data_IF_632951199928
#
_entry.id   IF_632951199928
#
_cell.length_a   1.000
_cell.length_b   1.000
_cell.length_c   1.000
_cell.angle_alpha   90.00
_cell.angle_beta   90.00
_cell.angle_gamma   90.00
#
_symmetry.space_group_name_H-M   'P 1'
#
loop_
_entity.id
_entity.type
_entity.pdbx_description
1 polymer ?
#
# COMPACT_ATOMS: atom_id res chain seq x y z
N UNK A 1 -0.56 -6.40 -70.34
CA UNK A 1 0.98 -5.60 -70.66
C UNK A 1 0.86 -4.37 -69.96
N UNK A 2 1.96 -3.72 -69.66
CA UNK A 2 3.30 -4.72 -68.29
C UNK A 2 3.53 -3.82 -67.04
N UNK A 3 4.47 -4.86 -66.24
CA UNK A 3 4.53 -4.26 -65.13
C UNK A 3 5.94 -3.28 -65.38
N UNK A 4 5.43 -2.48 -64.00
CA UNK A 4 6.59 -2.66 -62.75
C UNK A 4 6.85 -1.36 -62.04
N UNK A 5 6.32 -1.73 -60.71
CA UNK A 5 7.36 -2.34 -59.58
C UNK A 5 7.93 -0.93 -58.44
N UNK A 6 7.36 -1.04 -57.71
CA UNK A 6 8.38 -0.37 -55.87
C UNK A 6 8.06 1.17 -56.27
N UNK A 7 8.32 1.41 -54.99
CA UNK A 7 8.82 1.17 -53.40
C UNK A 7 8.37 2.77 -52.40
N UNK A 8 7.47 2.16 -51.18
CA UNK A 8 7.85 2.96 -49.90
C UNK A 8 6.81 4.29 -50.04
N UNK A 9 5.57 4.10 -48.91
CA UNK A 9 5.14 4.98 -48.02
C UNK A 9 4.36 3.91 -46.85
N UNK A 10 5.37 4.23 -45.72
CA UNK A 10 5.13 3.47 -44.67
C UNK A 10 5.08 4.28 -43.75
N UNK A 11 3.90 4.77 -43.30
CA UNK A 11 3.66 5.08 -41.55
C UNK A 11 4.80 5.89 -41.21
N UNK A 12 4.53 7.73 -40.97
CA UNK A 12 4.89 8.41 -39.85
C UNK A 12 3.88 9.17 -39.73
N UNK A 13 3.19 9.08 -38.02
CA UNK A 13 2.78 10.05 -37.53
C UNK A 13 2.28 9.54 -36.23
N UNK A 14 2.82 9.10 -35.23
CA UNK A 14 2.90 9.23 -33.81
C UNK A 14 2.10 10.47 -33.29
N UNK A 15 1.31 10.30 -31.60
CA UNK A 15 1.75 10.91 -30.59
C UNK A 15 0.18 11.87 -30.54
N UNK A 16 -0.65 11.71 -29.71
CA UNK A 16 -1.19 11.99 -29.02
C UNK A 16 -2.52 11.65 -28.25
N UNK A 17 -2.01 10.32 -27.29
CA UNK A 17 -3.30 9.69 -26.10
C UNK A 17 -3.78 10.58 -25.47
N UNK A 18 -4.69 11.94 -24.79
CA UNK A 18 -5.16 12.17 -24.01
C UNK A 18 -5.68 10.71 -22.79
N UNK A 19 -4.87 10.77 -21.82
CA UNK A 19 -5.49 9.64 -20.70
C UNK A 19 -6.10 10.60 -19.74
N UNK A 20 -7.17 10.53 -19.73
CA UNK A 20 -8.32 11.23 -18.67
C UNK A 20 -8.22 10.32 -17.26
N UNK A 21 -7.38 11.11 -16.41
CA UNK A 21 -7.29 10.82 -15.45
C UNK A 21 -8.72 10.44 -14.41
N UNK A 22 -9.17 9.76 -14.17
CA UNK A 22 -10.30 9.25 -13.32
C UNK A 22 -10.26 9.45 -11.75
N UNK A 23 -10.96 10.76 -11.61
CA UNK A 23 -10.13 10.75 -9.81
C UNK A 23 -11.44 10.07 -9.13
N UNK A 24 -11.33 9.03 -8.55
CA UNK A 24 -11.90 8.23 -7.56
C UNK A 24 -11.97 9.28 -6.36
N UNK A 25 -13.23 9.50 -6.15
CA UNK A 25 -13.53 10.80 -4.51
C UNK A 25 -14.07 9.24 -3.56
N UNK A 26 -12.85 9.15 -2.89
CA UNK A 26 -13.40 8.28 -1.45
C UNK A 26 -14.40 9.63 -1.09
N UNK A 27 -15.81 8.93 -0.75
CA UNK A 27 -16.88 9.81 0.07
C UNK A 27 -16.57 9.21 1.61
N UNK A 28 -15.94 10.16 2.00
CA UNK A 28 -16.23 10.32 3.43
C UNK A 28 -17.75 10.70 4.06
N UNK A 29 -18.10 9.45 4.99
CA UNK A 29 -18.87 9.65 5.83
C UNK A 29 -19.15 9.72 7.08
N UNK A 30 -19.54 11.23 7.22
CA UNK A 30 -19.39 11.75 8.72
C UNK A 30 -20.80 11.81 9.32
N UNK A 31 -21.18 10.69 9.83
CA UNK A 31 -22.30 10.86 10.94
C UNK A 31 -22.33 11.99 11.55
N UNK A 32 -23.06 13.31 11.57
CA UNK A 32 -23.17 14.94 12.52
C UNK A 32 -24.63 14.15 13.35
N UNK A 33 -24.09 13.44 14.12
CA UNK A 33 -25.33 13.32 15.18
C UNK A 33 -25.69 15.30 16.11
N UNK A 34 -26.60 15.68 15.33
CA UNK A 34 -27.15 17.03 16.29
C UNK A 34 -27.59 16.49 17.15
N UNK A 35 -27.52 17.34 18.08
CA UNK A 35 -27.93 17.45 19.55
C UNK A 35 -29.10 18.16 19.53
N UNK A 36 -30.06 17.63 19.54
CA UNK A 36 -31.85 18.58 19.57
C UNK A 36 -32.54 18.65 21.29
N UNK A 37 -32.69 19.60 21.67
CA UNK A 37 -32.41 19.92 23.59
C UNK A 37 -34.03 18.94 23.37
N UNK A 38 -34.18 18.71 24.93
CA UNK A 38 -35.46 18.16 25.66
C UNK A 38 -35.42 18.24 27.22
N UNK A 39 -35.18 19.22 28.38
CA UNK A 39 -35.51 19.39 29.46
C UNK A 39 -35.91 18.32 30.56
N UNK A 40 -34.83 18.39 31.36
CA UNK A 40 -35.17 18.51 33.19
C UNK A 40 -35.68 17.22 33.76
N UNK A 41 -35.19 17.07 34.75
CA UNK A 41 -36.17 16.80 36.39
C UNK A 41 -35.36 15.46 36.99
N UNK A 42 -34.75 15.18 38.02
CA UNK A 42 -34.50 14.38 38.89
C UNK A 42 -34.70 13.39 39.29
N UNK A 43 -34.45 12.59 40.23
CA UNK A 43 -34.62 11.37 40.93
C UNK A 43 -34.95 9.96 39.96
N UNK A 44 -34.70 8.83 40.48
CA UNK A 44 -34.47 7.92 41.64
C UNK A 44 -33.41 7.00 41.54
N UNK A 45 -32.39 6.68 42.14
CA UNK A 45 -31.51 5.34 41.87
C UNK A 45 -32.38 4.20 42.97
N UNK A 46 -32.42 3.00 41.96
CA UNK A 46 -32.78 1.08 42.90
C UNK A 46 -32.47 0.64 41.62
N UNK A 47 -31.11 0.22 42.23
CA UNK A 47 -30.76 -1.16 41.76
C UNK A 47 -31.53 -2.23 41.41
N UNK A 48 -31.59 -2.70 40.14
CA UNK A 48 -31.87 -4.61 39.73
C UNK A 48 -30.74 -5.00 38.77
N UNK A 49 -29.66 -6.03 39.53
CA UNK A 49 -28.76 -6.66 38.57
C UNK A 49 -29.02 -6.99 37.62
N UNK A 50 -28.66 -7.04 36.37
CA UNK A 50 -28.03 -8.06 35.53
C UNK A 50 -26.87 -8.18 34.97
N UNK A 51 -26.50 -8.88 35.35
CA UNK A 51 -24.93 -9.71 34.74
C UNK A 51 -25.18 -9.50 33.50
N UNK A 52 -23.89 -8.42 32.65
CA UNK A 52 -23.92 -8.41 31.20
C UNK A 52 -21.80 -8.94 30.85
N UNK A 53 -21.89 -9.64 30.62
CA UNK A 53 -20.46 -10.65 30.24
C UNK A 53 -19.62 -10.13 29.31
N UNK A 54 -19.81 -8.10 29.15
CA UNK A 54 -19.17 -7.51 28.44
C UNK A 54 -17.80 -6.76 28.86
N UNK A 55 -16.80 -7.86 29.05
CA UNK A 55 -15.30 -7.36 29.60
C UNK A 55 -14.23 -8.71 29.47
N UNK A 56 -14.07 -8.96 28.40
CA UNK A 56 -13.61 -9.74 27.58
C UNK A 56 -12.98 -9.66 26.48
N UNK A 57 -13.48 -8.14 25.71
CA UNK A 57 -12.66 -7.68 23.94
C UNK A 57 -12.53 -6.42 24.65
N UNK A 58 -11.88 -6.07 25.15
CA UNK A 58 -11.25 -4.36 25.91
C UNK A 58 -10.22 -4.73 26.62
N UNK A 59 -9.50 -5.78 26.34
CA UNK A 59 -8.05 -5.89 26.93
C UNK A 59 -7.25 -6.82 26.05
N UNK A 60 -6.71 -6.90 24.80
CA UNK A 60 -5.59 -6.77 24.10
C UNK A 60 -4.78 -6.16 24.89
N UNK A 61 -4.08 -6.59 25.61
CA UNK A 61 -3.43 -5.97 26.20
C UNK A 61 -2.02 -5.10 25.36
N UNK A 62 -2.27 -3.80 25.87
CA UNK A 62 -1.36 -2.80 25.25
C UNK A 62 0.36 -2.83 25.47
N UNK A 63 0.65 -4.38 25.69
CA UNK A 63 2.36 -4.51 25.34
C UNK A 63 2.62 -5.75 24.53
N UNK A 64 2.08 -6.21 23.62
CA UNK A 64 2.86 -6.95 22.21
C UNK A 64 2.13 -6.35 21.02
N UNK A 65 2.78 -5.71 20.81
CA UNK A 65 2.81 -4.54 19.29
C UNK A 65 3.52 -6.07 18.58
N UNK A 66 2.86 -6.55 17.36
CA UNK A 66 3.79 -7.72 16.57
C UNK A 66 3.66 -6.95 15.25
N UNK A 67 4.86 -6.60 15.05
CA UNK A 67 5.61 -6.41 13.53
C UNK A 67 6.50 -7.75 13.01
N UNK A 68 5.40 -8.35 11.97
CA UNK A 68 5.99 -9.14 10.94
C UNK A 68 6.67 -8.32 9.65
N UNK A 69 7.39 -9.48 9.18
CA UNK A 69 7.65 -9.08 7.67
C UNK A 69 7.26 -9.13 6.48
N UNK A 70 7.56 -9.02 5.56
CA UNK A 70 6.53 -8.53 3.96
C UNK A 70 6.50 -9.84 3.98
N UNK A 71 6.97 -10.92 3.93
CA UNK A 71 7.24 -12.35 3.81
C UNK A 71 6.28 -12.92 4.52
N UNK A 72 6.07 -12.93 5.76
CA UNK A 72 5.23 -13.49 7.04
C UNK A 72 4.09 -12.69 6.45
N UNK A 73 3.63 -11.68 6.10
CA UNK A 73 2.58 -10.97 5.40
C UNK A 73 2.00 -12.27 4.81
N UNK A 74 2.70 -12.20 3.35
CA UNK A 74 2.78 -13.08 2.29
C UNK A 74 2.41 -14.90 2.92
N UNK A 75 2.65 -15.38 3.47
CA UNK A 75 2.47 -16.82 4.27
C UNK A 75 1.30 -16.37 4.79
N UNK A 76 1.38 -15.56 5.69
CA UNK A 76 -0.15 -15.71 6.67
C UNK A 76 -1.60 -15.75 5.65
N UNK A 77 -1.15 -14.82 4.52
CA UNK A 77 -2.44 -14.54 3.64
C UNK A 77 -2.47 -15.30 2.77
N UNK A 78 -1.50 -15.92 2.25
CA UNK A 78 -1.80 -17.51 1.08
C UNK A 78 -2.27 -18.65 1.94
N UNK A 79 -1.25 -18.47 3.57
CA UNK A 79 -2.40 -19.57 3.59
C UNK A 79 -4.43 -19.80 3.85
N UNK A 80 -4.85 -18.32 3.74
CA UNK A 80 -6.11 -18.52 4.45
C UNK A 80 -6.23 -17.90 2.63
N UNK A 81 -6.00 -17.30 1.88
CA UNK A 81 -6.37 -17.07 0.59
C UNK A 81 -6.95 -18.28 -0.27
N UNK A 82 -6.30 -19.15 -0.40
CA UNK A 82 -6.52 -21.22 -0.57
C UNK A 82 -7.56 -21.40 -0.11
N UNK A 83 -7.86 -21.02 0.74
CA UNK A 83 -9.37 -21.66 1.53
C UNK A 83 -10.56 -21.40 0.18
N UNK A 84 -10.31 -20.02 -0.37
CA UNK A 84 -11.34 -19.41 -1.45
C UNK A 84 -11.22 -20.30 -2.97
N UNK A 85 -10.07 -19.91 -3.21
CA UNK A 85 -9.71 -20.06 -4.61
C UNK A 85 -8.63 -21.04 -4.83
N UNK A 86 -8.37 -22.04 -5.90
CA UNK A 86 -7.41 -22.69 -6.16
C UNK A 86 -6.32 -21.45 -7.13
N UNK A 87 -5.16 -21.96 -7.22
CA UNK A 87 -4.13 -21.78 -8.33
C UNK A 87 -3.81 -20.01 -7.84
N UNK A 88 -4.07 -19.62 -6.76
CA UNK A 88 -3.83 -17.56 -6.62
C UNK A 88 -2.74 -17.79 -6.21
N UNK A 89 -2.18 -16.45 -7.36
CA UNK A 89 -0.75 -15.69 -6.84
C UNK A 89 -0.89 -14.56 -6.34
N UNK A 90 0.34 -14.22 -5.26
CA UNK A 90 0.38 -12.42 -4.94
C UNK A 90 0.67 -11.44 -6.22
N UNK A 91 -0.69 -10.81 -6.23
CA UNK A 91 -0.86 -9.53 -7.28
C UNK A 91 -0.13 -8.23 -6.31
N UNK A 92 -0.19 -7.85 -5.45
CA UNK A 92 -0.14 -6.46 -4.42
C UNK A 92 -0.05 -7.30 -3.07
N UNK A 93 1.26 -6.28 -2.35
CA UNK A 93 1.43 -6.32 -0.38
C UNK A 93 1.50 -5.10 -0.83
N UNK A 94 0.97 -4.37 0.66
CA UNK A 94 1.51 -2.80 0.95
C UNK A 94 1.52 -2.89 2.62
N UNK A 95 1.88 -2.19 3.36
CA UNK A 95 1.95 -1.79 4.33
C UNK A 95 1.22 -0.89 4.47
N UNK A 96 0.57 -0.09 5.98
CA UNK A 96 -0.16 0.77 5.97
C UNK A 96 0.31 1.45 7.19
N UNK A 97 -0.07 2.83 7.49
CA UNK A 97 0.52 3.46 8.41
C UNK A 97 -0.75 3.75 9.79
N UNK A 98 -1.08 2.47 10.24
CA UNK A 98 -2.43 2.71 11.38
C UNK A 98 -1.56 2.23 12.29
N UNK A 99 -0.51 2.20 13.17
CA UNK A 99 0.34 1.52 14.36
C UNK A 99 -0.52 2.21 14.95
N UNK A 100 -0.56 1.68 16.21
CA UNK A 100 -1.18 1.36 17.48
C UNK A 100 -0.59 2.60 18.36
N UNK A 101 1.05 2.34 17.72
CA UNK A 101 1.74 3.89 18.43
C UNK A 101 2.31 3.94 17.52
N UNK A 102 2.55 5.16 16.81
CA UNK A 102 3.33 5.82 16.39
C UNK A 102 5.03 6.01 16.24
N UNK A 103 5.72 5.99 15.67
CA UNK A 103 7.13 6.20 16.17
C UNK A 103 7.82 5.85 14.45
N UNK A 104 8.62 6.89 14.78
CA UNK A 104 9.76 7.41 13.14
C UNK A 104 10.91 6.06 13.49
N UNK A 105 10.66 5.17 14.05
CA UNK A 105 11.87 3.78 13.32
C UNK A 105 10.66 2.86 12.94
N UNK A 106 9.61 3.01 13.16
CA UNK A 106 8.74 1.89 12.22
C UNK A 106 9.24 1.70 11.32
N UNK A 107 8.93 0.12 10.99
CA UNK A 107 9.79 -0.61 9.25
C UNK A 107 11.36 0.01 9.37
N UNK A 108 12.15 0.70 10.31
CA UNK A 108 13.41 0.24 9.43
C UNK A 108 14.10 -1.07 9.76
N UNK A 109 13.07 -2.32 10.01
CA UNK A 109 13.46 -3.46 10.01
C UNK A 109 12.69 -4.47 8.74
N UNK A 110 12.10 -3.74 8.17
CA UNK A 110 11.29 -4.19 7.03
C UNK A 110 9.88 -4.76 7.65
N UNK A 111 10.22 -4.32 9.25
CA UNK A 111 8.79 -4.51 9.08
C UNK A 111 7.46 -4.05 9.67
N UNK A 112 6.22 -4.22 9.45
CA UNK A 112 5.28 -3.34 9.96
C UNK A 112 4.30 -4.30 10.52
N UNK A 113 3.27 -3.75 11.50
CA UNK A 113 1.98 -4.09 12.13
C UNK A 113 1.06 -4.62 11.21
N UNK A 114 0.82 -3.88 10.42
CA UNK A 114 -0.11 -3.91 9.45
C UNK A 114 -0.14 -3.57 7.86
N UNK A 115 -0.67 -5.35 7.13
CA UNK A 115 -0.39 -5.39 5.82
C UNK A 115 -2.03 -5.72 5.21
N UNK A 116 -1.98 -5.19 3.90
CA UNK A 116 -2.93 -5.73 3.04
C UNK A 116 -2.31 -6.58 1.88
N UNK A 117 -2.65 -7.42 1.61
CA UNK A 117 -2.27 -8.57 0.80
C UNK A 117 -3.20 -9.45 0.22
N UNK A 118 -2.93 -8.97 -1.65
CA UNK A 118 -3.76 -9.17 -2.64
C UNK A 118 -3.62 -10.61 -2.91
N UNK A 119 -4.36 -11.51 -3.46
CA UNK A 119 -3.80 -12.33 -4.38
C UNK A 119 -5.26 -12.52 -5.51
N UNK A 120 -4.81 -13.35 -6.57
CA UNK A 120 -5.41 -13.19 -7.64
C UNK A 120 -5.22 -14.35 -8.73
N UNK A 121 -6.14 -14.96 -9.69
CA UNK A 121 -5.42 -15.74 -10.35
C UNK A 121 -5.98 -16.01 -11.75
N UNK A 122 -5.89 -16.28 -12.94
CA UNK A 122 -6.12 -16.01 -14.45
C UNK A 122 -7.59 -16.18 -14.31
N UNK A 123 -8.47 -16.88 -13.69
CA UNK A 123 -9.76 -16.68 -14.06
C UNK A 123 -10.35 -15.55 -13.05
N UNK A 124 -9.79 -14.73 -12.79
CA UNK A 124 -10.30 -12.89 -12.11
C UNK A 124 -10.63 -13.80 -11.12
N UNK A 125 -10.37 -14.73 -9.96
CA UNK A 125 -11.05 -14.85 -8.43
C UNK A 125 -9.77 -13.93 -8.00
N UNK A 126 -10.19 -13.14 -7.03
CA UNK A 126 -9.86 -12.15 -6.24
C UNK A 126 -9.92 -12.24 -4.92
N UNK A 127 -9.14 -12.17 -3.81
CA UNK A 127 -9.27 -12.22 -2.28
C UNK A 127 -7.99 -11.15 -1.52
N UNK A 128 -8.88 -10.49 -1.18
CA UNK A 128 -7.90 -9.51 -0.23
C UNK A 128 -8.13 -9.66 1.45
N UNK A 129 -6.65 -8.96 2.11
CA UNK A 129 -6.53 -10.08 3.31
C UNK A 129 -5.66 -8.57 4.10
N UNK A 130 -6.72 -7.98 4.96
CA UNK A 130 -6.10 -6.92 5.70
C UNK A 130 -5.47 -7.96 6.83
N UNK A 131 -4.21 -7.48 7.46
CA UNK A 131 -2.93 -8.45 8.50
C UNK A 131 -2.65 -7.26 9.41
N UNK A 132 -3.00 -7.26 10.85
CA UNK A 132 -2.77 -7.01 11.78
C UNK A 132 -2.07 -7.66 12.92
N UNK A 133 -1.23 -7.09 13.93
CA UNK A 133 -0.55 -7.75 14.80
C UNK A 133 0.12 -9.18 14.29
N UNK A 134 0.42 -9.98 12.87
CA UNK A 134 0.33 -10.95 12.44
C UNK A 134 -0.81 -12.16 11.96
N UNK A 135 -2.06 -11.00 12.68
CA UNK A 135 -3.20 -12.02 12.54
C UNK A 135 -4.30 -11.72 11.31
N UNK A 136 -5.03 -12.93 10.98
CA UNK A 136 -6.65 -11.92 9.93
C UNK A 136 -7.23 -11.30 10.88
N UNK A 137 -7.29 -9.94 10.18
CA UNK A 137 -8.37 -9.02 10.63
C UNK A 137 -9.80 -9.44 9.53
N UNK A 138 -9.49 -9.08 8.32
CA UNK A 138 -10.85 -9.21 7.56
C UNK A 138 -10.17 -9.75 6.46
N UNK A 139 -11.52 -10.67 5.39
CA UNK A 139 -10.87 -11.40 4.39
C UNK A 139 -12.03 -10.56 3.58
N UNK A 140 -11.40 -10.40 1.94
CA UNK A 140 -12.91 -10.14 0.95
C UNK A 140 -12.43 -10.87 0.05
N UNK A 141 -13.16 -11.11 -0.75
CA UNK A 141 -13.45 -12.30 -1.83
C UNK A 141 -14.09 -12.06 -2.82
N UNK A 142 -13.63 -12.43 -4.33
CA UNK A 142 -14.92 -11.55 -5.68
C UNK A 142 -14.45 -12.68 -6.24
N UNK A 143 -15.53 -12.20 -7.46
CA UNK A 143 -15.17 -13.00 -9.05
C UNK A 143 -15.14 -12.49 -9.77
N UNK A 144 -14.51 -12.30 -11.10
CA UNK A 144 -14.72 -11.83 -12.11
C UNK A 144 -13.62 -10.07 -11.84
N UNK A 145 -12.81 -10.19 -11.20
CA UNK A 145 -12.38 -8.88 -10.11
C UNK A 145 -11.31 -8.71 -11.38
N UNK A 146 -10.65 -7.28 -11.40
CA UNK A 146 -9.50 -7.06 -11.98
C UNK A 146 -8.15 -7.08 -10.87
N UNK A 147 -6.80 -7.23 -11.60
CA UNK A 147 -5.66 -7.37 -10.64
C UNK A 147 -4.63 -6.75 -11.70
N UNK A 148 -3.58 -6.52 -10.92
CA UNK A 148 -2.16 -5.70 -11.15
C UNK A 148 -1.41 -6.26 -11.83
N UNK A 149 -1.60 -7.86 -12.16
CA UNK A 149 -0.61 -8.99 -12.47
C UNK A 149 -0.59 -9.89 -11.39
N UNK A 150 -0.09 -11.10 -11.98
CA UNK A 150 0.59 -12.47 -11.05
C UNK A 150 2.03 -12.05 -10.86
N UNK A 151 2.07 -12.23 -9.53
CA UNK A 151 3.91 -11.92 -8.98
C UNK A 151 4.04 -13.16 -9.01
N UNK A 152 5.33 -13.80 -10.02
CA UNK A 152 6.38 -14.98 -9.43
C UNK A 152 7.09 -14.81 -8.30
N UNK A 153 7.07 -15.37 -7.28
CA UNK A 153 7.68 -14.59 -5.71
C UNK A 153 9.15 -15.21 -6.10
N UNK A 154 9.61 -16.77 -7.18
CA UNK A 154 10.64 -16.72 -7.01
C UNK A 154 11.42 -16.11 -7.91
N UNK A 155 10.70 -14.56 -8.18
CA UNK A 155 11.95 -13.96 -9.10
C UNK A 155 12.63 -12.42 -7.68
N UNK A 156 11.91 -13.22 -7.07
CA UNK A 156 12.18 -11.98 -5.44
C UNK A 156 13.50 -12.16 -4.82
N UNK A 157 14.22 -11.13 -5.01
CA UNK A 157 15.23 -11.36 -4.26
C UNK A 157 15.52 -10.21 -3.75
N UNK A 158 14.85 -9.26 -3.14
CA UNK A 158 15.11 -8.19 -2.14
C UNK A 158 14.31 -7.92 -1.25
N UNK A 159 14.51 -8.13 -0.05
CA UNK A 159 13.54 -8.38 1.33
C UNK A 159 13.42 -6.54 1.73
N UNK A 160 12.13 -6.32 2.25
CA UNK A 160 11.98 -5.27 2.76
C UNK A 160 12.92 -4.51 3.71
N UNK A 161 13.98 -5.54 4.76
CA UNK A 161 14.64 -4.76 5.28
C UNK A 161 15.79 -4.69 4.71
N UNK A 162 16.34 -5.19 3.28
CA UNK A 162 17.11 -4.54 2.76
C UNK A 162 17.16 -3.30 1.57
N UNK A 163 15.45 -3.27 1.56
CA UNK A 163 15.48 -1.82 0.71
C UNK A 163 15.28 -0.99 1.44
N UNK A 164 15.03 -0.74 2.86
CA UNK A 164 14.81 0.56 3.63
C UNK A 164 16.44 0.33 3.94
N UNK A 165 17.06 -0.76 4.16
CA UNK A 165 18.70 0.45 4.35
C UNK A 165 19.36 0.72 3.66
N UNK A 166 18.89 0.39 2.40
CA UNK A 166 19.43 0.41 0.58
C UNK A 166 19.44 2.12 0.26
N UNK A 167 17.62 2.24 1.07
CA UNK A 167 16.73 4.23 0.73
C UNK A 167 17.39 4.85 1.68
N UNK A 168 18.00 4.25 3.45
CA UNK A 168 18.22 5.31 3.86
C UNK A 168 20.18 5.93 3.80
N UNK A 169 20.90 4.79 2.80
CA UNK A 169 22.14 5.18 2.29
C UNK A 169 22.02 6.26 1.27
N UNK A 170 20.60 6.76 0.65
CA UNK A 170 20.13 7.49 -0.22
C UNK A 170 19.49 8.67 0.36
N UNK A 171 19.54 8.76 1.77
CA UNK A 171 19.02 9.96 2.82
C UNK A 171 17.49 9.91 2.41
N UNK A 172 16.74 9.12 2.52
CA UNK A 172 15.64 8.67 2.90
C UNK A 172 15.57 8.20 4.21
N UNK A 173 14.71 9.17 4.84
CA UNK A 173 14.74 9.23 6.42
C UNK A 173 13.14 8.45 6.88
N UNK A 174 12.67 8.02 7.94
CA UNK A 174 11.58 7.56 8.04
C UNK A 174 10.54 9.07 8.53
N UNK A 175 9.08 8.84 8.41
CA UNK A 175 8.31 9.91 9.20
C UNK A 175 8.62 10.02 10.48
N UNK A 176 8.60 11.28 10.66
CA UNK A 176 8.45 11.52 12.64
C UNK A 176 7.02 11.99 12.91
N UNK A 177 6.50 11.16 13.57
CA UNK A 177 5.00 11.20 14.08
C UNK A 177 4.67 12.91 14.69
N UNK A 178 5.72 13.51 15.69
CA UNK A 178 5.63 14.77 16.18
C UNK A 178 5.73 15.41 15.51
N UNK A 179 6.21 15.55 13.95
CA UNK A 179 6.28 16.42 13.02
C UNK A 179 5.12 16.22 12.40
N UNK A 180 3.77 17.59 12.46
CA UNK A 180 3.08 17.54 11.70
C UNK A 180 2.99 18.13 10.08
N UNK A 181 4.14 18.07 9.99
CA UNK A 181 4.18 17.76 8.22
C UNK A 181 4.71 16.54 7.57
N UNK A 182 4.40 15.20 8.77
CA UNK A 182 5.36 14.43 8.11
C UNK A 182 4.03 13.11 8.03
N UNK A 183 3.92 12.58 7.03
CA UNK A 183 2.10 12.08 7.18
C UNK A 183 2.39 10.53 6.75
N UNK A 184 3.66 10.05 7.51
CA UNK A 184 4.04 8.65 7.63
C UNK A 184 4.53 8.13 8.74
N UNK A 185 4.19 7.36 9.87
CA UNK A 185 5.40 7.33 11.07
C UNK A 185 6.07 6.56 10.67
N UNK A 186 7.50 6.35 10.49
CA UNK A 186 8.22 5.58 10.33
C UNK A 186 8.59 5.08 8.47
N UNK A 187 9.05 4.32 8.22
CA UNK A 187 9.09 3.85 6.43
C UNK A 187 7.89 3.01 6.09
N UNK A 188 6.78 3.00 5.02
CA UNK A 188 6.41 1.59 4.78
C UNK A 188 6.60 0.84 3.50
N UNK A 189 6.30 -0.19 2.74
CA UNK A 189 6.36 -0.50 2.17
C UNK A 189 5.18 -0.93 1.03
N UNK A 190 6.15 -1.26 -0.60
CA UNK A 190 4.69 -1.72 -1.26
C UNK A 190 5.24 -2.62 -2.21
N UNK A 191 4.63 -3.50 -2.66
CA UNK A 191 5.03 -4.66 -3.60
C UNK A 191 4.11 -4.99 -4.84
N UNK A 192 4.35 -4.52 -5.76
CA UNK A 192 3.60 -5.00 -7.22
C UNK A 192 4.49 -4.80 -8.47
N UNK A 193 3.71 -5.18 -9.54
CA UNK A 193 4.38 -4.81 -11.00
C UNK A 193 4.01 -3.16 -11.21
N UNK A 194 5.33 -2.68 -11.60
CA UNK A 194 5.48 -0.66 -12.12
C UNK A 194 6.14 -1.28 -13.54
N UNK A 195 6.02 -0.21 -14.04
CA UNK A 195 6.50 0.26 -15.42
C UNK A 195 7.13 1.64 -15.27
N UNK A 196 8.26 2.28 -15.87
CA UNK A 196 9.25 2.98 -16.61
C UNK A 196 8.32 3.88 -17.71
N UNK A 197 7.26 4.07 -17.98
CA UNK A 197 6.95 3.90 -19.09
C UNK A 197 8.18 4.62 -20.08
N UNK A 198 9.35 3.90 -20.58
CA UNK A 198 9.99 3.96 -21.44
C UNK A 198 9.76 3.34 -22.53
N UNK A 199 10.03 3.38 -24.13
CA UNK A 199 10.05 2.48 -25.43
C UNK A 199 11.23 1.70 -25.37
N UNK A 200 10.72 0.61 -25.23
CA UNK A 200 9.68 -0.51 -25.34
C UNK A 200 9.74 -0.35 -23.47
N UNK A 201 7.93 -0.73 -23.30
CA UNK A 201 8.00 -0.38 -21.97
C UNK A 201 8.55 -1.63 -20.93
N UNK A 202 9.09 -1.10 -19.94
CA UNK A 202 10.06 -1.81 -19.15
C UNK A 202 9.00 -2.26 -17.44
N UNK A 203 8.22 -3.93 -17.75
CA UNK A 203 7.44 -3.96 -16.33
C UNK A 203 8.26 -4.72 -15.23
N UNK A 204 8.50 -4.29 -14.37
CA UNK A 204 9.55 -5.04 -13.35
C UNK A 204 8.26 -5.28 -11.93
N UNK A 205 9.33 -6.36 -11.18
CA UNK A 205 8.27 -6.11 -9.85
C UNK A 205 8.91 -5.16 -9.09
N UNK A 206 8.37 -4.04 -9.01
CA UNK A 206 9.21 -2.62 -7.81
C UNK A 206 8.43 -3.58 -6.66
N UNK A 207 9.59 -2.83 -5.70
CA UNK A 207 9.61 -3.13 -3.89
C UNK A 207 9.77 -1.65 -3.86
N UNK A 208 8.87 -0.95 -3.11
CA UNK A 208 8.69 0.74 -2.97
C UNK A 208 8.71 0.99 -1.69
N UNK A 209 9.89 1.70 -1.24
CA UNK A 209 10.37 2.49 0.52
C UNK A 209 9.87 3.36 0.30
N UNK A 210 8.77 3.58 1.04
CA UNK A 210 7.90 5.25 1.17
C UNK A 210 8.33 5.80 2.29
N UNK A 211 8.67 6.93 2.82
CA UNK A 211 9.66 7.63 3.35
C UNK A 211 9.76 9.14 3.10
N UNK A 212 10.55 10.15 3.91
CA UNK A 212 10.80 11.59 3.61
C UNK A 212 12.11 12.10 3.10
N UNK A 213 11.84 12.57 2.35
CA UNK A 213 13.22 12.64 1.37
C UNK A 213 14.30 13.76 2.38
N UNK A 214 15.53 14.04 1.90
CA UNK A 214 16.59 14.59 2.82
C UNK A 214 15.57 16.41 2.69
N UNK A 215 14.69 16.72 1.62
CA UNK A 215 14.43 17.80 1.25
C UNK A 215 13.05 18.08 2.78
N UNK A 216 12.70 17.02 3.54
CA UNK A 216 11.60 17.21 4.05
C UNK A 216 10.02 16.64 3.70
N UNK A 217 9.92 16.46 2.25
CA UNK A 217 9.01 15.97 1.61
C UNK A 217 8.26 14.96 1.74
N UNK A 218 7.27 14.25 1.43
CA UNK A 218 6.98 12.57 1.35
C UNK A 218 8.01 12.27 -0.42
N UNK A 219 8.64 10.86 0.05
CA UNK A 219 9.45 10.52 -1.17
C UNK A 219 9.26 8.57 -0.82
N UNK A 220 9.81 8.12 -2.21
CA UNK A 220 9.84 7.06 -2.29
C UNK A 220 10.78 6.71 -3.07
N UNK A 221 11.43 5.36 -2.92
CA UNK A 221 12.97 5.20 -3.71
C UNK A 221 12.03 3.39 -3.98
N UNK A 222 11.66 3.37 -5.38
CA UNK A 222 11.30 2.10 -5.74
C UNK A 222 13.02 1.19 -5.85
N UNK A 223 12.94 0.26 -5.77
CA UNK A 223 13.73 -0.59 -6.51
C UNK A 223 13.45 -2.12 -7.28
N UNK A 224 14.42 -2.41 -8.33
CA UNK A 224 13.83 -3.51 -8.73
C UNK A 224 13.92 -5.09 -7.80
N UNK A 225 12.47 -5.53 -7.57
CA UNK A 225 12.94 -6.55 -6.74
C UNK A 225 13.61 -7.86 -7.03
N UNK A 226 13.91 -8.30 -8.21
CA UNK A 226 14.76 -8.72 -8.62
C UNK A 226 16.23 -8.93 -8.37
N UNK A 227 16.63 -7.79 -8.89
CA UNK A 227 18.04 -7.70 -8.73
C UNK A 227 18.13 -6.82 -7.79
N UNK A 228 17.55 -5.93 -7.08
CA UNK A 228 18.10 -4.84 -5.95
C UNK A 228 18.65 -3.54 -6.44
N UNK A 229 18.30 -3.18 -7.65
CA UNK A 229 19.10 -2.30 -8.54
C UNK A 229 17.52 -1.53 -7.87
N UNK A 230 17.85 -0.07 -7.72
CA UNK A 230 17.57 1.88 -7.34
C UNK A 230 16.62 1.72 -8.91
N UNK A 231 15.67 1.78 -9.50
CA UNK A 231 14.78 2.37 -10.36
C UNK A 231 14.63 3.76 -9.99
N UNK A 232 13.95 3.99 -8.95
CA UNK A 232 13.43 5.63 -9.24
C UNK A 232 13.84 5.82 -7.37
N UNK A 233 13.88 7.27 -7.02
CA UNK A 233 14.21 7.83 -5.93
C UNK A 233 13.94 9.06 -5.91
N UNK A 234 12.38 9.14 -6.05
CA UNK A 234 11.72 10.92 -6.02
C UNK A 234 10.64 11.15 -4.98
N UNK A 235 10.55 12.42 -4.30
CA UNK A 235 9.94 12.69 -3.63
C UNK A 235 8.58 14.26 -4.36
N UNK A 236 7.93 14.22 -3.86
CA UNK A 236 6.66 15.04 -4.07
C UNK A 236 6.94 16.08 -3.52
N UNK A 237 6.52 17.37 -4.40
CA UNK A 237 6.35 18.82 -4.70
C UNK A 237 5.27 19.01 -4.38
N UNK A 238 4.97 19.68 -3.56
CA UNK A 238 3.36 20.75 -4.10
C UNK A 238 4.09 22.28 -4.13
N UNK A 239 2.95 23.04 -5.24
CA UNK A 239 3.55 23.96 -5.64
C UNK A 239 2.48 24.82 -5.52
N UNK A 240 2.16 26.23 -5.03
CA UNK A 240 1.52 27.31 -4.58
C UNK A 240 0.09 27.40 -5.42
N UNK A 241 0.21 27.17 -6.84
CA UNK A 241 -0.73 27.27 -7.39
C UNK A 241 -1.60 25.50 -7.32
N UNK A 242 -1.59 24.56 -6.61
CA UNK A 242 -1.98 23.40 -6.97
C UNK A 242 -1.61 22.25 -7.25
N UNK A 243 -0.30 22.44 -8.12
CA UNK A 243 0.20 21.46 -8.90
C UNK A 243 1.15 20.42 -8.39
N UNK A 244 1.09 19.22 -8.79
CA UNK A 244 1.58 18.00 -7.81
C UNK A 244 3.37 17.97 -8.91
N UNK A 245 4.47 17.69 -8.26
CA UNK A 245 5.93 16.73 -9.46
C UNK A 245 5.81 15.91 -8.45
N UNK A 246 6.77 14.77 -9.11
CA UNK A 246 7.30 14.16 -8.76
C UNK A 246 8.78 14.68 -8.90
N UNK A 247 9.84 14.84 -8.30
CA UNK A 247 11.35 15.41 -8.72
C UNK A 247 12.11 14.15 -7.96
N UNK A 248 13.26 13.76 -8.56
CA UNK A 248 14.16 13.07 -8.14
C UNK A 248 14.77 13.59 -6.90
N UNK A 249 15.64 13.33 -5.59
CA UNK A 249 15.83 13.56 -4.87
C UNK A 249 17.32 12.93 -4.51
N UNK A 250 18.37 13.72 -4.00
CA UNK A 250 19.80 13.17 -4.01
C UNK A 250 20.43 13.80 -2.51
#
# INVERSE_FOLDING_TARGET
MTKRDCSIICNLLSGLSRVKVMTGVILAVITLTACSQGNSMDMETSEVSKESNDNESLKKSENNKVEISMEDAISVGREEAVKYYNDLQLTEIHSYDNDYRLDNSAGDDGKRQWWYVNFANENKNYVSILISDGEIDVVEHFDNNANTGLLDLSEINLTAEEAVKKAQEMGLAGGNPDNGRDWISGYNFKMSYGSLAESPDDIRIFLEVIGISPNGNFAHVDFDAATGECVLAEEKVEYSNGDVEWVKFN
#
